data_IF_729265620404
#
_entry.id   IF_729265620404
#
_cell.length_a   1.000
_cell.length_b   1.000
_cell.length_c   1.000
_cell.angle_alpha   90.00
_cell.angle_beta   90.00
_cell.angle_gamma   90.00
#
_symmetry.space_group_name_H-M   'P 1'
#
loop_
_entity.id
_entity.type
_entity.pdbx_description
1 polymer ?
#
# COMPACT_ATOMS: atom_id res chain seq x y z
N UNK A 1 -47.85 -21.65 12.16
CA UNK A 1 -46.33 -20.92 11.95
C UNK A 1 -46.28 -19.90 10.76
N UNK A 2 -46.44 -18.39 10.63
CA UNK A 2 -47.20 -18.14 9.57
C UNK A 2 -46.05 -18.40 8.07
N UNK A 3 -46.33 -18.53 7.34
CA UNK A 3 -45.53 -18.85 5.62
C UNK A 3 -44.21 -17.26 5.65
N UNK A 4 -44.95 -15.92 6.28
CA UNK A 4 -44.32 -14.89 6.16
C UNK A 4 -43.20 -14.82 7.23
N UNK A 5 -43.07 -15.67 7.99
CA UNK A 5 -42.34 -15.73 9.34
C UNK A 5 -40.85 -16.65 8.77
N UNK A 6 -41.60 -17.96 8.13
CA UNK A 6 -40.79 -18.38 7.54
C UNK A 6 -39.71 -17.78 6.36
N UNK A 7 -40.40 -17.22 6.15
CA UNK A 7 -39.97 -16.58 4.35
C UNK A 7 -38.66 -15.16 4.91
N UNK A 8 -38.97 -14.41 5.82
CA UNK A 8 -38.06 -13.82 6.66
C UNK A 8 -37.08 -14.27 7.41
N UNK A 9 -37.06 -14.97 8.03
CA UNK A 9 -35.89 -16.10 8.67
C UNK A 9 -34.92 -16.47 7.41
N UNK A 10 -35.58 -17.03 6.56
CA UNK A 10 -34.86 -17.83 5.55
C UNK A 10 -33.99 -16.81 4.41
N UNK A 11 -34.75 -15.31 4.48
CA UNK A 11 -33.88 -14.33 3.66
C UNK A 11 -32.62 -13.79 4.92
N UNK A 12 -33.00 -13.74 6.13
CA UNK A 12 -32.16 -13.35 7.01
C UNK A 12 -30.32 -14.05 7.20
N UNK A 13 -31.02 -15.74 6.82
CA UNK A 13 -30.00 -16.43 6.67
C UNK A 13 -29.19 -16.61 5.23
N UNK A 14 -29.43 -16.15 4.57
CA UNK A 14 -28.93 -15.68 3.21
C UNK A 14 -28.12 -15.31 3.24
N UNK A 15 -28.62 -13.92 3.82
CA UNK A 15 -28.18 -12.53 3.89
C UNK A 15 -26.69 -13.23 4.64
N UNK A 16 -26.48 -13.41 5.91
CA UNK A 16 -25.98 -13.76 6.91
C UNK A 16 -24.43 -14.29 5.90
N UNK A 17 -25.17 -15.43 5.28
CA UNK A 17 -24.07 -16.39 4.67
C UNK A 17 -23.62 -15.91 3.68
N UNK A 18 -24.33 -15.06 2.91
CA UNK A 18 -23.14 -14.21 1.74
C UNK A 18 -22.28 -12.87 2.32
N UNK A 19 -22.56 -12.46 3.12
CA UNK A 19 -21.94 -11.52 4.30
C UNK A 19 -20.82 -12.06 4.69
N UNK A 20 -20.77 -13.55 5.27
CA UNK A 20 -19.65 -14.26 6.05
C UNK A 20 -18.95 -14.71 4.40
N UNK A 21 -19.14 -15.05 3.45
CA UNK A 21 -18.23 -15.57 2.74
C UNK A 21 -17.92 -14.11 2.26
N UNK A 22 -18.23 -13.24 1.94
CA UNK A 22 -17.44 -12.16 1.51
C UNK A 22 -16.43 -11.61 2.88
N UNK A 23 -16.71 -11.51 3.42
CA UNK A 23 -15.22 -11.27 5.12
C UNK A 23 -14.47 -12.38 5.05
N UNK A 24 -14.56 -13.70 4.63
CA UNK A 24 -13.90 -14.69 4.49
C UNK A 24 -12.53 -14.49 3.25
N UNK A 25 -13.13 -14.34 1.94
CA UNK A 25 -12.41 -13.87 0.89
C UNK A 25 -11.30 -12.70 1.10
N UNK A 26 -11.91 -11.92 1.87
CA UNK A 26 -11.52 -10.95 1.76
C UNK A 26 -9.95 -10.76 2.99
N UNK A 27 -10.29 -11.30 4.39
CA UNK A 27 -9.33 -11.64 5.38
C UNK A 27 -8.09 -13.08 4.61
N UNK A 28 -8.79 -14.23 3.60
CA UNK A 28 -7.92 -14.91 3.20
C UNK A 28 -7.09 -14.41 1.99
N UNK A 29 -7.94 -13.30 1.12
CA UNK A 29 -6.59 -12.35 0.22
C UNK A 29 -5.47 -11.54 1.09
N UNK A 30 -6.19 -10.96 2.29
CA UNK A 30 -4.80 -10.72 3.13
C UNK A 30 -3.63 -11.67 3.69
N UNK A 31 -4.29 -12.46 4.26
CA UNK A 31 -3.63 -14.01 4.43
C UNK A 31 -2.25 -14.22 3.72
N UNK A 32 -2.97 -14.27 2.23
CA UNK A 32 -2.19 -14.80 0.98
C UNK A 32 -1.07 -13.41 0.67
N UNK A 33 -1.46 -12.03 1.19
CA UNK A 33 -0.51 -10.66 0.46
C UNK A 33 0.64 -11.12 1.90
N UNK A 34 0.08 -11.12 2.48
CA UNK A 34 1.08 -10.94 3.72
C UNK A 34 2.23 -12.23 3.50
N UNK A 35 2.04 -13.81 2.90
CA UNK A 35 2.89 -14.52 2.51
C UNK A 35 3.60 -14.49 1.30
N UNK A 36 2.56 -13.77 0.16
CA UNK A 36 3.85 -13.30 -0.57
C UNK A 36 4.61 -12.68 -0.30
N UNK A 37 5.00 -11.11 0.82
CA UNK A 37 5.62 -10.12 0.91
C UNK A 37 6.39 -10.92 1.70
N UNK A 38 6.21 -12.28 2.86
CA UNK A 38 7.37 -12.92 3.56
C UNK A 38 8.20 -13.90 2.40
N UNK A 39 7.95 -14.05 1.33
CA UNK A 39 8.44 -14.45 0.40
C UNK A 39 9.39 -13.84 -0.43
N UNK A 40 8.85 -13.00 -1.11
CA UNK A 40 9.87 -11.80 -1.43
C UNK A 40 10.84 -11.57 -0.64
N UNK A 41 10.80 -11.27 0.57
CA UNK A 41 11.80 -10.93 1.62
C UNK A 41 12.59 -12.18 1.42
N UNK A 42 12.30 -12.98 1.75
CA UNK A 42 13.07 -14.35 1.83
C UNK A 42 13.95 -14.60 0.45
N UNK A 43 13.32 -14.51 -0.68
CA UNK A 43 13.85 -14.86 -1.92
C UNK A 43 15.17 -13.75 -2.53
N UNK A 44 15.04 -12.48 -1.61
CA UNK A 44 15.80 -11.23 -1.87
C UNK A 44 16.71 -11.05 -1.05
N UNK A 45 16.62 -11.98 -0.15
CA UNK A 45 17.58 -12.12 1.20
C UNK A 45 17.66 -11.08 1.68
N UNK A 46 16.50 -10.59 2.17
CA UNK A 46 16.17 -9.24 2.83
C UNK A 46 15.70 -9.41 4.69
N UNK A 47 16.59 -9.28 5.17
CA UNK A 47 16.69 -9.65 6.86
C UNK A 47 15.87 -8.52 7.42
N UNK A 48 14.59 -8.04 7.04
CA UNK A 48 13.32 -7.08 8.13
C UNK A 48 12.53 -7.60 8.21
N UNK A 49 11.20 -7.17 8.70
CA UNK A 49 10.05 -7.64 8.82
C UNK A 49 8.96 -6.26 8.54
N UNK A 50 7.78 -6.79 8.09
CA UNK A 50 6.55 -5.87 7.81
C UNK A 50 6.61 -5.52 9.50
N UNK A 51 6.10 -4.02 9.35
CA UNK A 51 5.24 -3.23 10.72
C UNK A 51 3.69 -3.78 11.05
N UNK A 52 3.90 -3.09 11.69
CA UNK A 52 1.94 -3.81 12.27
C UNK A 52 0.99 -3.32 11.19
N UNK A 53 1.22 -2.75 10.47
CA UNK A 53 0.59 -2.21 9.09
C UNK A 53 0.58 -3.46 8.27
N UNK A 54 1.74 -4.14 8.20
CA UNK A 54 2.12 -5.05 6.80
C UNK A 54 2.65 -4.11 6.00
N UNK A 55 3.17 -3.43 6.33
CA UNK A 55 4.32 -2.55 5.69
C UNK A 55 6.13 -3.01 5.95
N UNK A 56 6.46 -3.04 4.69
CA UNK A 56 7.80 -3.41 4.77
C UNK A 56 8.52 -1.51 4.28
N UNK A 57 9.67 -1.27 5.55
CA UNK A 57 10.47 -0.23 5.09
C UNK A 57 11.90 -0.12 5.25
N UNK A 58 12.81 -0.17 4.25
CA UNK A 58 13.84 -0.54 4.30
C UNK A 58 14.67 0.81 3.45
N UNK A 59 15.32 1.26 4.60
CA UNK A 59 16.16 2.86 4.10
C UNK A 59 17.13 2.20 3.61
N UNK A 60 17.63 3.14 2.71
CA UNK A 60 18.80 2.69 1.52
C UNK A 60 19.88 4.24 1.91
N UNK A 61 19.28 4.65 1.99
CA UNK A 61 19.92 6.00 2.06
C UNK A 61 19.70 7.32 3.07
N UNK A 62 19.79 7.34 4.09
CA UNK A 62 19.65 9.13 5.36
C UNK A 62 19.90 10.01 3.93
N UNK A 63 19.36 10.90 4.79
CA UNK A 63 19.12 12.59 4.38
C UNK A 63 19.42 12.94 5.41
N UNK A 64 18.84 14.42 5.83
CA UNK A 64 19.75 15.32 6.82
C UNK A 64 18.60 15.64 7.90
N UNK A 65 17.93 14.27 8.45
CA UNK A 65 17.17 14.63 9.84
C UNK A 65 15.92 15.08 9.54
N UNK A 66 15.67 16.31 8.61
CA UNK A 66 14.12 16.92 8.67
C UNK A 66 13.03 15.75 7.75
N UNK A 67 12.18 15.52 8.70
CA UNK A 67 10.79 14.72 8.81
C UNK A 67 9.91 15.20 8.02
N UNK A 68 9.52 15.27 7.07
CA UNK A 68 7.98 15.65 6.81
C UNK A 68 6.86 15.55 7.82
N UNK A 69 5.86 16.01 7.68
CA UNK A 69 4.88 16.16 8.78
C UNK A 69 3.17 16.08 7.68
N UNK A 70 2.13 15.46 8.88
CA UNK A 70 1.25 15.94 7.59
C UNK A 70 0.39 17.35 7.85
N UNK A 71 0.04 17.79 6.53
CA UNK A 71 -0.24 18.82 5.58
C UNK A 71 1.23 19.33 4.97
N UNK A 72 2.12 19.03 5.33
CA UNK A 72 3.40 19.43 4.49
C UNK A 72 3.79 19.11 3.47
N UNK A 73 4.08 19.92 2.04
CA UNK A 73 4.46 19.58 0.70
C UNK A 73 5.62 18.91 0.69
N UNK A 74 5.24 17.53 -0.29
CA UNK A 74 6.78 16.92 -0.64
C UNK A 74 7.28 17.03 -2.22
N UNK A 75 8.10 16.71 -2.43
CA UNK A 75 8.68 16.68 -3.47
C UNK A 75 9.65 15.28 -3.58
N UNK A 76 8.57 14.15 -4.19
CA UNK A 76 9.58 12.85 -4.39
C UNK A 76 9.59 12.22 -5.97
N UNK A 77 11.20 11.40 -5.82
CA UNK A 77 10.47 10.77 -7.09
C UNK A 77 10.62 9.13 -6.54
N UNK A 78 9.56 8.04 -7.11
CA UNK A 78 9.38 7.14 -6.97
C UNK A 78 9.60 6.11 -8.76
N UNK A 79 10.05 4.86 -8.45
CA UNK A 79 9.81 3.74 -9.52
C UNK A 79 9.19 2.55 -8.76
N UNK A 80 7.87 2.63 -9.68
CA UNK A 80 6.75 1.42 -8.93
C UNK A 80 7.23 -0.05 -9.49
N UNK A 81 6.94 -1.02 -8.84
CA UNK A 81 7.45 -2.63 -9.17
C UNK A 81 6.24 -3.60 -8.73
N UNK A 82 6.39 -4.58 -9.39
CA UNK A 82 5.27 -5.74 -8.92
C UNK A 82 6.70 -6.32 -8.18
N UNK A 83 5.90 -7.61 -7.46
CA UNK A 83 6.74 -8.42 -7.06
C UNK A 83 7.70 -9.42 -7.45
N UNK A 84 7.40 -9.13 -8.91
CA UNK A 84 8.50 -10.10 -9.89
C UNK A 84 9.44 -9.17 -10.76
N UNK A 85 9.82 -8.18 -10.05
CA UNK A 85 10.29 -7.05 -10.44
C UNK A 85 10.05 -6.36 -11.82
N UNK A 86 8.59 -6.40 -12.47
CA UNK A 86 8.28 -5.59 -13.56
C UNK A 86 8.15 -3.78 -12.80
N UNK A 87 8.49 -3.16 -13.73
CA UNK A 87 7.85 -1.57 -13.55
C UNK A 87 6.59 -1.62 -14.22
N UNK A 88 5.53 -0.76 -13.18
CA UNK A 88 4.21 -0.49 -13.69
C UNK A 88 4.07 1.04 -13.86
N UNK A 89 4.96 1.92 -13.36
CA UNK A 89 5.24 3.54 -13.29
C UNK A 89 6.69 4.25 -12.62
N UNK A 90 6.75 4.99 -13.41
CA UNK A 90 8.22 5.91 -12.86
C UNK A 90 7.85 7.26 -12.91
N UNK A 91 8.60 8.26 -12.21
CA UNK A 91 8.59 9.55 -12.10
C UNK A 91 9.57 10.12 -12.68
N UNK A 92 10.76 8.89 -13.22
CA UNK A 92 11.71 9.85 -13.97
C UNK A 92 11.92 9.42 -15.07
N UNK A 93 10.41 8.44 -15.45
CA UNK A 93 10.03 8.75 -17.02
C UNK A 93 9.06 9.75 -17.19
N UNK A 94 8.70 11.09 -16.63
CA UNK A 94 8.33 11.92 -16.26
C UNK A 94 8.78 13.15 -16.33
N UNK A 95 10.21 12.80 -16.12
CA UNK A 95 11.35 13.89 -16.05
C UNK A 95 10.94 15.15 -14.84
N UNK A 96 10.23 14.41 -13.81
CA UNK A 96 10.25 15.70 -12.83
C UNK A 96 9.10 14.96 -11.37
N UNK A 97 9.24 14.92 -10.20
CA UNK A 97 8.72 14.64 -9.14
C UNK A 97 7.60 14.34 -9.33
N UNK A 98 6.95 13.81 -8.37
CA UNK A 98 5.85 14.27 -7.56
C UNK A 98 5.81 15.06 -6.81
N UNK A 99 4.84 15.56 -7.03
CA UNK A 99 4.63 17.26 -5.81
C UNK A 99 3.50 16.61 -5.10
N UNK A 100 2.96 16.55 -3.72
CA UNK A 100 1.68 16.01 -2.92
C UNK A 100 1.95 17.16 -1.73
N UNK A 101 0.45 16.87 -1.17
CA UNK A 101 0.64 17.49 0.32
C UNK A 101 -0.44 16.12 0.82
N UNK A 102 0.42 15.75 1.96
CA UNK A 102 0.56 14.65 2.88
C UNK A 102 -0.69 14.78 3.86
N UNK A 103 -1.59 14.09 3.74
CA UNK A 103 -2.98 14.02 4.40
C UNK A 103 -3.66 13.95 3.48
N UNK A 104 -3.99 14.91 2.49
CA UNK A 104 -4.46 15.48 1.66
C UNK A 104 -4.58 14.73 0.14
N UNK A 105 -4.11 14.20 -0.14
CA UNK A 105 -3.33 13.78 -1.28
C UNK A 105 -4.40 12.44 -1.56
N UNK A 106 -4.36 12.13 -2.79
CA UNK A 106 -5.27 10.77 -3.20
C UNK A 106 -3.98 10.05 -3.42
N UNK A 107 -3.01 9.49 -2.75
CA UNK A 107 -1.93 8.93 -2.91
C UNK A 107 -2.52 7.90 -2.20
N UNK A 108 -2.13 6.76 -2.54
CA UNK A 108 -1.90 5.52 -1.70
C UNK A 108 -1.45 5.41 -0.14
N UNK A 109 -2.29 5.05 0.85
CA UNK A 109 -1.80 4.89 1.94
C UNK A 109 -0.25 4.48 2.79
N UNK A 110 0.37 3.39 2.04
CA UNK A 110 1.30 2.57 2.32
C UNK A 110 2.40 3.82 1.69
N UNK A 111 2.57 4.19 0.51
CA UNK A 111 3.19 5.83 0.34
C UNK A 111 3.16 6.70 1.43
N UNK A 112 2.01 7.39 1.36
CA UNK A 112 1.91 8.40 2.62
C UNK A 112 2.97 8.19 4.04
N UNK A 113 2.57 6.92 4.63
CA UNK A 113 2.99 6.34 5.51
C UNK A 113 4.39 6.01 5.24
N UNK A 114 5.24 5.84 4.49
CA UNK A 114 6.51 6.09 3.79
C UNK A 114 7.39 6.63 3.92
N UNK A 115 6.80 8.27 3.41
CA UNK A 115 7.05 9.15 3.24
C UNK A 115 7.34 9.95 4.38
N UNK A 116 6.57 10.23 5.80
CA UNK A 116 6.43 10.35 6.57
C UNK A 116 7.40 9.51 7.93
N UNK A 117 8.32 8.67 7.23
CA UNK A 117 9.22 8.02 8.05
C UNK A 117 10.35 8.52 7.38
N UNK A 118 10.54 9.02 5.97
CA UNK A 118 11.58 9.39 5.10
C UNK A 118 12.39 11.19 5.84
N UNK A 119 13.62 10.83 5.77
CA UNK A 119 14.05 12.35 6.01
C UNK A 119 14.53 13.23 4.29
N UNK A 120 14.53 14.26 3.97
CA UNK A 120 14.89 15.42 3.39
C UNK A 120 16.03 14.65 2.76
N UNK A 121 16.41 14.11 1.62
CA UNK A 121 17.40 13.20 1.11
C UNK A 121 17.46 11.95 0.84
N UNK A 122 16.94 11.68 1.50
CA UNK A 122 16.45 10.22 2.21
C UNK A 122 16.21 9.17 0.81
N UNK A 123 16.37 7.67 0.80
CA UNK A 123 15.79 6.82 0.00
C UNK A 123 15.77 5.53 0.41
N UNK A 124 14.71 5.25 0.11
CA UNK A 124 14.05 3.86 0.93
C UNK A 124 13.49 3.13 -0.35
N UNK A 125 13.59 1.62 -0.21
CA UNK A 125 12.60 0.70 -0.87
C UNK A 125 11.29 0.31 0.12
N UNK A 126 10.01 0.22 -0.33
CA UNK A 126 9.13 -0.20 0.87
C UNK A 126 8.21 -1.11 -0.22
N UNK A 127 7.46 -2.42 0.99
CA UNK A 127 6.67 -3.34 -0.06
C UNK A 127 5.71 -2.80 0.91
N UNK A 128 4.65 -2.57 0.08
CA UNK A 128 3.00 -1.79 0.35
C UNK A 128 2.00 -3.40 -0.14
N UNK A 129 1.59 -3.62 0.77
CA UNK A 129 0.46 -4.84 1.05
C UNK A 129 -0.90 -3.95 0.28
N UNK A 130 -1.69 -4.89 -0.69
CA UNK A 130 -2.81 -4.52 -1.56
C UNK A 130 -3.66 -3.34 -0.85
N UNK A 131 -3.71 -3.74 1.01
CA UNK A 131 -4.87 -3.20 1.29
C UNK A 131 -4.07 -1.43 1.59
N UNK A 132 -2.89 -1.57 1.77
CA UNK A 132 -2.18 -0.10 1.75
C UNK A 132 -2.45 0.93 0.28
N UNK A 133 -2.37 -0.21 -0.87
CA UNK A 133 -2.42 0.51 -1.97
C UNK A 133 -3.84 0.42 -2.47
N UNK A 134 -4.29 -0.26 -3.60
CA UNK A 134 -5.21 0.09 -4.42
C UNK A 134 -6.41 -0.93 -4.33
N UNK A 135 -6.06 -1.55 -2.85
CA UNK A 135 -7.21 -2.65 -2.57
C UNK A 135 -7.86 -3.61 -3.60
N UNK A 136 -9.16 -3.53 -3.49
CA UNK A 136 -10.03 -4.27 -4.69
C UNK A 136 -9.65 -3.94 -5.98
N UNK A 137 -9.51 -3.03 -6.28
CA UNK A 137 -9.68 -2.21 -7.43
C UNK A 137 -8.43 -2.12 -8.60
N UNK A 138 -9.10 -1.76 -9.20
CA UNK A 138 -7.92 -1.61 -10.93
C UNK A 138 -7.41 -0.14 -10.55
N UNK A 139 -6.08 -0.36 -11.11
CA UNK A 139 -5.91 1.35 -11.15
C UNK A 139 -4.26 1.16 -12.43
N UNK A 140 -4.95 1.67 -13.28
CA UNK A 140 -4.04 1.84 -14.63
C UNK A 140 -3.75 0.05 -14.92
N UNK A 141 -2.37 0.30 -15.11
CA UNK A 141 -1.73 -1.56 -15.31
C UNK A 141 -1.37 -1.95 -14.36
N UNK A 142 -2.27 -1.28 -12.42
CA UNK A 142 -2.14 -2.39 -11.76
C UNK A 142 -3.56 -3.19 -11.34
N UNK A 143 -3.47 -4.47 -11.43
CA UNK A 143 -4.90 -5.56 -11.29
C UNK A 143 -4.90 -4.97 -9.46
N UNK A 144 -6.36 -5.51 -9.17
CA UNK A 144 -6.79 -5.36 -7.89
C UNK A 144 -5.81 -6.30 -7.03
N UNK A 145 -5.62 -6.26 -5.70
CA UNK A 145 -5.15 -7.56 -5.00
C UNK A 145 -4.04 -7.21 -5.23
N UNK A 146 -3.28 -6.01 -5.96
CA UNK A 146 -1.58 -6.31 -6.00
C UNK A 146 -0.60 -5.61 -4.35
N UNK A 147 0.28 -6.70 -4.64
CA UNK A 147 1.15 -6.12 -3.49
C UNK A 147 2.42 -5.33 -4.14
N UNK A 148 2.78 -4.19 -3.80
CA UNK A 148 3.64 -3.41 -4.29
C UNK A 148 4.67 -2.62 -4.02
N UNK A 149 6.18 -2.85 -4.79
CA UNK A 149 7.29 -2.51 -4.34
C UNK A 149 7.59 -0.88 -4.59
N UNK A 150 7.84 0.12 -4.35
CA UNK A 150 8.46 1.12 -4.64
C UNK A 150 9.95 1.50 -3.86
N UNK A 151 10.79 1.70 -4.86
CA UNK A 151 11.84 2.91 -4.45
C UNK A 151 11.61 4.19 -4.65
N UNK A 152 11.85 4.85 -3.47
CA UNK A 152 11.44 6.11 -2.97
C UNK A 152 12.51 6.65 -2.60
N UNK A 153 12.74 8.32 -3.41
CA UNK A 153 13.69 9.10 -3.19
C UNK A 153 13.10 11.24 -2.94
N UNK A 154 12.89 11.14 -1.73
CA UNK A 154 12.44 12.46 -0.90
C UNK A 154 13.61 13.17 -1.39
N UNK A 155 13.01 14.47 -2.19
CA UNK A 155 13.89 15.07 -2.69
C UNK A 155 13.22 16.69 -2.04
N UNK A 156 12.43 17.00 -1.41
CA UNK A 156 12.48 18.32 -0.67
C UNK A 156 10.96 18.31 0.01
N UNK A 157 10.81 19.29 1.10
CA UNK A 157 9.59 19.21 1.97
C UNK A 157 9.17 20.62 2.09
N UNK A 158 8.26 21.67 1.42
CA UNK A 158 7.41 22.50 1.67
C UNK A 158 6.70 22.83 3.16
N UNK A 159 7.33 23.19 3.81
CA UNK A 159 6.13 23.21 5.48
C UNK A 159 5.32 24.91 4.98
N UNK A 160 4.09 24.34 5.50
CA UNK A 160 2.93 25.42 5.74
C UNK A 160 2.40 25.84 6.82
#
# INVERSE_FOLDING_TARGET
MSVKIVFVLFITLIISVLFSCSIENYATKKLTANKEILMYLNDNNLSVSPDSLGLVYIPIKRGNNVFPKEKDIVAFHYIGYYLNGEVFDSSYDKSRPLIVQLGESQMIKGLEYSLLKMDKGAKAKVIIPFYLAYDNMENGPVPAYSNLVFELELIDIDRR
#
